data_IF_802075086170
#
_entry.id   IF_802075086170
#
_cell.length_a   1.000
_cell.length_b   1.000
_cell.length_c   1.000
_cell.angle_alpha   90.00
_cell.angle_beta   90.00
_cell.angle_gamma   90.00
#
_symmetry.space_group_name_H-M   'P 1'
#
loop_
_entity.id
_entity.type
_entity.pdbx_description
1 polymer ?
#
# COMPACT_ATOMS: atom_id res chain seq x y z
N UNK A 1 14.98 8.64 -6.42
CA UNK A 1 16.21 8.26 -5.15
C UNK A 1 15.45 8.05 -4.14
N UNK A 2 15.27 6.54 -3.87
CA UNK A 2 15.13 6.29 -2.63
C UNK A 2 14.68 7.19 -1.67
N UNK A 3 13.96 7.61 -0.62
CA UNK A 3 13.66 8.68 -0.20
C UNK A 3 14.59 7.70 0.89
N UNK A 4 15.37 8.94 1.62
CA UNK A 4 15.08 8.85 3.49
C UNK A 4 14.07 8.43 4.34
N UNK A 5 13.78 8.01 5.22
CA UNK A 5 13.01 7.48 6.15
C UNK A 5 12.40 8.62 6.60
N UNK A 6 10.83 8.23 6.68
CA UNK A 6 10.20 9.43 7.21
C UNK A 6 9.36 8.62 7.97
N UNK A 7 9.14 9.09 9.38
CA UNK A 7 7.86 8.41 10.66
C UNK A 7 6.70 8.80 10.03
N UNK A 8 6.27 10.14 9.19
CA UNK A 8 5.20 10.49 8.53
C UNK A 8 4.74 9.57 7.13
N UNK A 9 5.61 8.50 6.69
CA UNK A 9 5.00 7.95 6.01
C UNK A 9 5.01 6.65 6.29
N UNK A 10 3.51 6.20 5.99
CA UNK A 10 2.80 4.58 7.09
C UNK A 10 2.46 3.78 5.12
N UNK A 11 2.61 2.99 5.56
CA UNK A 11 2.35 1.45 4.51
C UNK A 11 1.92 0.58 4.85
N UNK A 12 0.61 0.84 5.20
CA UNK A 12 -0.17 -0.64 5.39
C UNK A 12 -0.18 -1.79 4.51
N UNK A 13 0.20 -2.83 4.79
CA UNK A 13 0.20 -4.06 4.12
C UNK A 13 -0.23 -4.99 4.96
N UNK A 14 -0.73 -6.49 4.01
CA UNK A 14 -1.52 -7.21 4.68
C UNK A 14 -2.67 -7.71 3.67
N UNK A 15 -3.03 -9.20 3.67
CA UNK A 15 -3.83 -9.51 2.64
C UNK A 15 -4.82 -9.03 2.24
N UNK A 16 -5.25 -9.11 0.67
CA UNK A 16 -7.11 -8.74 -0.07
C UNK A 16 -7.79 -9.22 1.40
N UNK A 17 -8.51 -8.45 1.88
CA UNK A 17 -9.87 -8.58 2.83
C UNK A 17 -9.22 -8.03 4.01
N UNK A 18 -7.76 -7.79 4.31
CA UNK A 18 -7.80 -7.76 6.15
C UNK A 18 -8.27 -5.98 6.29
N UNK A 19 -8.83 -5.51 5.47
CA UNK A 19 -9.70 -4.28 5.58
C UNK A 19 -8.43 -2.71 5.62
N UNK A 20 -7.40 -3.09 4.75
CA UNK A 20 -6.72 -1.62 4.67
C UNK A 20 -7.47 -0.41 3.95
N UNK A 21 -8.31 -0.76 3.05
CA UNK A 21 -9.25 -0.10 2.56
C UNK A 21 -10.44 0.64 3.70
N UNK A 22 -10.25 -0.28 4.58
CA UNK A 22 -11.52 0.49 5.48
C UNK A 22 -10.57 1.36 6.80
N UNK A 23 -9.48 1.04 6.99
CA UNK A 23 -8.25 1.38 8.20
C UNK A 23 -7.57 2.57 7.69
N UNK A 24 -7.30 2.38 6.25
CA UNK A 24 -6.02 3.01 5.64
C UNK A 24 -6.78 4.65 5.80
N UNK A 25 -7.76 4.90 5.45
CA UNK A 25 -8.63 6.17 5.40
C UNK A 25 -9.05 6.88 6.60
N UNK A 26 -9.13 6.06 7.28
CA UNK A 26 -9.65 6.40 8.88
C UNK A 26 -8.26 6.69 9.49
N UNK A 27 -7.12 5.92 9.61
CA UNK A 27 -5.48 6.35 10.02
C UNK A 27 -5.43 7.57 9.66
N UNK A 28 -5.51 7.61 8.42
CA UNK A 28 -5.11 9.13 7.79
C UNK A 28 -5.80 10.13 7.86
N UNK A 29 -7.23 10.03 7.95
CA UNK A 29 -8.06 11.01 8.96
C UNK A 29 -7.72 11.51 10.18
N UNK A 30 -7.56 10.25 10.85
CA UNK A 30 -7.08 10.70 12.41
C UNK A 30 -5.44 11.64 12.44
N UNK A 31 -4.75 11.15 11.77
CA UNK A 31 -3.61 11.76 11.51
C UNK A 31 -3.23 12.91 10.74
N UNK A 32 -4.16 13.55 10.06
CA UNK A 32 -4.57 14.20 9.14
C UNK A 32 -3.38 14.20 8.09
N UNK A 33 -3.30 12.76 7.61
CA UNK A 33 -2.12 12.84 6.34
C UNK A 33 -3.75 12.33 5.30
N UNK A 34 -2.54 12.27 4.18
CA UNK A 34 -2.70 11.77 2.90
C UNK A 34 -3.52 10.39 2.83
N UNK A 35 -4.51 10.18 2.14
CA UNK A 35 -4.31 8.49 2.00
C UNK A 35 -4.47 7.90 0.44
N UNK A 36 -3.49 7.20 0.00
CA UNK A 36 -3.46 6.13 -1.18
C UNK A 36 -3.17 4.96 -1.27
N UNK A 37 -4.42 4.46 -1.79
CA UNK A 37 -4.42 3.47 -2.41
C UNK A 37 -3.45 2.83 -3.75
N UNK A 38 -2.36 1.84 -3.87
CA UNK A 38 -1.65 1.83 -4.81
C UNK A 38 -1.95 1.13 -6.10
N UNK A 39 -3.26 0.28 -5.70
CA UNK A 39 -3.98 -0.51 -6.50
C UNK A 39 -4.97 0.58 -7.18
N UNK A 40 -5.94 0.67 -6.34
CA UNK A 40 -6.37 2.32 -6.87
C UNK A 40 -5.72 3.00 -8.08
N UNK A 41 -4.54 3.51 -7.50
CA UNK A 41 -4.28 4.34 -8.52
C UNK A 41 -3.32 3.87 -9.71
N UNK A 42 -2.99 1.97 -9.67
CA UNK A 42 -2.64 1.78 -10.89
C UNK A 42 -3.75 1.05 -11.70
N UNK A 43 -5.24 1.15 -11.18
CA UNK A 43 -5.99 1.29 -12.25
C UNK A 43 -6.37 2.74 -12.84
N UNK A 44 -6.39 3.27 -11.62
CA UNK A 44 -6.71 5.07 -12.60
C UNK A 44 -5.81 4.96 -13.59
N UNK A 45 -4.50 4.51 -13.19
CA UNK A 45 -3.29 5.68 -14.72
C UNK A 45 -3.42 4.54 -15.42
N UNK A 46 -3.63 3.09 -15.40
CA UNK A 46 -3.53 2.05 -16.53
C UNK A 46 -4.53 1.83 -17.30
N UNK A 47 -6.01 2.35 -16.87
CA UNK A 47 -7.37 2.09 -17.35
C UNK A 47 -7.73 0.80 -17.39
N UNK A 48 -7.20 0.11 -16.69
CA UNK A 48 -7.53 -1.73 -16.56
C UNK A 48 -7.43 -1.58 -14.92
N UNK A 49 -8.34 -3.14 -14.80
CA UNK A 49 -8.63 -3.38 -13.31
C UNK A 49 -7.42 -4.40 -13.08
N UNK A 50 -6.96 -4.74 -11.49
CA UNK A 50 -5.93 -5.41 -11.38
C UNK A 50 -5.93 -6.97 -11.94
N UNK A 51 -6.84 -7.03 -11.52
CA UNK A 51 -7.39 -8.45 -12.73
C UNK A 51 -6.84 -8.35 -14.33
N UNK A 52 -7.52 -7.31 -15.16
CA UNK A 52 -6.99 -7.65 -16.53
C UNK A 52 -5.47 -7.52 -16.47
N UNK A 53 -4.90 -6.54 -15.68
CA UNK A 53 -3.37 -6.22 -15.76
C UNK A 53 -2.83 -7.57 -15.83
N UNK A 54 -3.11 -8.74 -14.30
CA UNK A 54 -2.53 -9.72 -14.13
C UNK A 54 -2.68 -10.46 -15.41
N UNK A 55 -4.05 -10.44 -15.41
CA UNK A 55 -4.40 -11.61 -17.62
C UNK A 55 -3.40 -11.12 -18.83
N UNK A 56 -3.29 -9.91 -18.55
CA UNK A 56 -2.58 -9.48 -19.99
C UNK A 56 -0.96 -9.28 -19.72
N UNK A 57 -0.59 -9.10 -18.49
CA UNK A 57 0.68 -8.95 -18.99
C UNK A 57 1.18 -9.57 -17.88
N UNK A 58 0.74 -10.54 -17.19
CA UNK A 58 1.19 -11.02 -15.71
C UNK A 58 1.68 -10.28 -14.36
N UNK A 59 2.37 -11.27 -13.67
CA UNK A 59 2.46 -10.70 -11.93
C UNK A 59 4.29 -10.23 -12.13
N UNK A 60 4.72 -10.37 -13.44
CA UNK A 60 6.26 -9.85 -12.66
C UNK A 60 5.86 -8.21 -13.30
N UNK A 61 5.29 -8.15 -14.52
CA UNK A 61 4.92 -6.55 -14.84
C UNK A 61 4.45 -6.05 -13.96
N UNK A 62 3.11 -6.84 -13.16
CA UNK A 62 2.10 -6.20 -12.58
C UNK A 62 2.92 -5.36 -11.36
N UNK A 63 4.03 -6.15 -10.79
CA UNK A 63 5.24 -5.92 -9.32
C UNK A 63 5.63 -4.53 -9.97
N UNK A 64 6.05 -4.61 -11.31
CA UNK A 64 6.89 -3.54 -11.99
C UNK A 64 6.31 -2.02 -11.47
N UNK A 65 4.87 -2.49 -11.78
CA UNK A 65 3.71 -1.29 -11.94
C UNK A 65 3.15 -0.62 -10.45
N UNK A 66 3.65 -1.56 -10.02
CA UNK A 66 3.05 -1.64 -8.10
C UNK A 66 4.19 -0.91 -7.87
N UNK A 67 5.64 -1.10 -8.08
CA UNK A 67 6.38 -0.51 -7.80
C UNK A 67 6.44 0.87 -8.10
N UNK A 68 6.19 1.30 -9.32
CA UNK A 68 6.36 2.56 -9.82
C UNK A 68 5.23 3.59 -8.85
N UNK A 69 4.04 2.82 -8.75
CA UNK A 69 3.02 3.30 -7.73
C UNK A 69 3.25 3.59 -6.52
N UNK A 70 3.84 2.61 -6.03
CA UNK A 70 4.82 2.79 -4.52
C UNK A 70 5.66 4.30 -4.54
N UNK A 71 6.82 4.02 -5.27
CA UNK A 71 7.60 4.75 -5.50
C UNK A 71 6.88 6.39 -5.17
N UNK A 72 6.13 6.63 -6.20
CA UNK A 72 5.58 7.73 -6.39
C UNK A 72 4.59 8.67 -5.11
N UNK A 73 3.82 7.48 -5.00
CA UNK A 73 2.94 7.99 -2.96
C UNK A 73 4.43 8.12 -2.28
N UNK A 74 5.59 7.42 -2.21
CA UNK A 74 6.24 7.37 -1.19
C UNK A 74 7.34 8.84 -1.83
N UNK A 75 7.29 10.05 -2.23
CA UNK A 75 7.53 10.97 -2.69
C UNK A 75 6.70 11.88 -1.37
N UNK A 76 5.68 12.02 -1.23
CA UNK A 76 5.14 12.74 -0.38
C UNK A 76 5.39 11.94 1.43
N UNK A 77 5.13 13.17 2.19
CA UNK A 77 5.32 12.49 3.89
C UNK A 77 4.04 13.06 4.12
N UNK A 78 3.74 12.42 5.45
CA UNK A 78 2.17 12.76 6.16
C UNK A 78 1.49 12.13 4.43
N UNK A 79 1.56 10.89 4.50
CA UNK A 79 0.30 10.00 3.85
C UNK A 79 0.71 8.82 4.21
N UNK A 80 -0.43 7.93 4.13
CA UNK A 80 -1.07 6.87 4.46
C UNK A 80 -1.00 5.83 3.42
N UNK A 81 0.02 4.63 2.67
CA UNK A 81 -0.28 4.26 1.69
C UNK A 81 -0.95 2.50 2.02
N UNK A 82 -1.25 2.31 1.69
CA UNK A 82 -2.82 0.95 1.64
C UNK A 82 -1.29 0.37 0.10
N UNK A 83 -1.17 -0.82 0.41
CA UNK A 83 -0.04 -1.67 -0.58
C UNK A 83 -0.78 -2.72 -1.14
N UNK A 84 -0.76 -3.41 -2.32
CA UNK A 84 -1.38 -4.80 -2.64
C UNK A 84 -0.75 -6.27 -1.66
N UNK A 85 -1.36 -6.38 -1.49
CA UNK A 85 -1.61 -8.11 -0.68
C UNK A 85 0.10 -8.40 -0.63
N UNK A 86 0.41 -8.49 -2.34
CA UNK A 86 2.04 -9.28 -2.70
C UNK A 86 2.91 -8.35 -2.81
N UNK A 87 2.83 -7.41 -2.29
CA UNK A 87 3.49 -6.12 -2.65
C UNK A 87 5.20 -6.45 -1.86
N UNK A 88 4.57 -7.29 -0.49
CA UNK A 88 6.10 -7.26 0.36
C UNK A 88 7.03 -8.43 -0.40
N UNK A 89 6.86 -9.12 -1.36
CA UNK A 89 7.33 -10.21 -2.13
C UNK A 89 8.07 -9.61 -3.06
N UNK A 90 8.26 -8.94 -3.77
CA UNK A 90 8.82 -8.49 -4.57
C UNK A 90 10.37 -7.12 -3.99
N UNK A 91 11.29 -7.71 -3.88
CA UNK A 91 12.36 -6.91 -3.26
C UNK A 91 12.69 -5.24 -4.00
N UNK A 92 11.92 -5.25 -5.10
CA UNK A 92 12.55 -3.16 -5.48
C UNK A 92 11.53 -2.63 -4.24
N UNK A 93 10.15 -3.57 -3.91
CA UNK A 93 9.08 -2.91 -3.35
C UNK A 93 9.19 -2.57 -1.71
N UNK A 94 10.29 -3.98 -1.39
CA UNK A 94 10.90 -4.05 -0.20
C UNK A 94 12.11 -2.49 0.57
N UNK A 95 12.61 -2.16 -0.75
CA UNK A 95 13.63 -1.00 -0.25
C UNK A 95 12.67 0.08 -0.13
N UNK A 96 11.50 0.25 -0.78
CA UNK A 96 10.17 1.56 -0.72
C UNK A 96 10.12 1.17 0.77
N UNK A 97 9.76 0.24 1.34
CA UNK A 97 9.07 -0.28 2.46
C UNK A 97 9.73 0.30 3.55
N UNK A 98 10.89 0.53 3.19
CA UNK A 98 12.39 0.93 4.14
C UNK A 98 12.08 2.31 4.69
N UNK A 99 11.41 3.42 3.69
CA UNK A 99 11.15 4.40 4.21
C UNK A 99 10.50 5.22 4.60
N UNK A 100 9.91 4.17 5.42
CA UNK A 100 8.55 4.73 6.15
C UNK A 100 8.08 3.79 7.19
N UNK A 101 7.00 4.21 8.24
CA UNK A 101 6.89 2.87 8.95
C UNK A 101 6.07 1.86 8.40
N UNK A 102 5.99 0.70 8.55
CA UNK A 102 5.38 -0.48 8.03
C UNK A 102 4.65 -0.92 9.32
N UNK A 103 2.98 -1.42 9.08
CA UNK A 103 2.02 -1.29 9.68
C UNK A 103 1.12 -2.55 8.69
N UNK A 104 1.67 -3.98 9.97
CA UNK A 104 1.11 -4.81 9.13
C UNK A 104 -0.18 -5.04 9.74
N UNK A 105 -1.48 -5.19 8.50
CA UNK A 105 -2.98 -5.78 9.29
C UNK A 105 -3.13 -6.83 9.05
N UNK A 106 -3.71 -7.60 10.58
CA UNK A 106 -3.53 -9.40 10.25
C UNK A 106 -4.73 -9.14 11.01
N UNK A 107 -6.00 -8.77 10.50
CA UNK A 107 -7.50 -9.06 10.57
C UNK A 107 -8.38 -9.32 9.63
N UNK A 108 -9.50 -9.89 10.26
CA UNK A 108 -10.43 -10.12 8.74
C UNK A 108 -11.41 -9.44 8.74
N UNK A 109 -12.23 -9.18 7.91
CA UNK A 109 -12.86 -7.79 7.59
C UNK A 109 -14.30 -8.14 8.30
N UNK A 110 -14.34 -8.95 9.30
CA UNK A 110 -15.49 -8.93 10.80
C UNK A 110 -14.63 -8.36 11.81
N UNK A 111 -13.87 -8.37 11.64
CA UNK A 111 -12.49 -8.04 13.02
C UNK A 111 -11.99 -6.61 12.94
N UNK A 112 -12.49 -5.44 11.52
CA UNK A 112 -11.97 -4.65 11.61
C UNK A 112 -12.19 -3.17 12.80
N UNK A 113 -13.68 -3.56 13.45
CA UNK A 113 -14.28 -2.19 13.73
C UNK A 113 -13.11 -2.46 15.67
N UNK A 114 -12.70 -3.62 15.73
CA UNK A 114 -11.86 -3.96 17.00
C UNK A 114 -10.51 -2.97 16.43
N UNK A 115 -10.11 -2.66 15.14
CA UNK A 115 -8.46 -1.92 14.98
C UNK A 115 -7.46 -2.66 15.50
N UNK A 116 -7.39 -4.16 14.75
CA UNK A 116 -5.82 -4.57 15.37
C UNK A 116 -4.71 -3.67 14.50
N UNK A 117 -4.18 -3.12 14.61
CA UNK A 117 -3.16 -2.77 14.13
C UNK A 117 -1.47 -3.48 14.48
N UNK A 118 -0.52 -4.20 13.65
CA UNK A 118 0.53 -4.45 14.28
C UNK A 118 1.80 -3.75 13.44
N UNK A 119 2.66 -3.13 14.41
CA UNK A 119 4.01 -2.61 13.74
C UNK A 119 5.11 -3.08 13.85
N UNK A 120 5.87 -3.63 12.34
CA UNK A 120 6.97 -4.54 12.78
C UNK A 120 7.89 -3.17 11.80
#
# INVERSE_FOLDING_TARGET
>A
MSGTFSENRIFLIGLSGSGKSTVGPLLASILHFTFCDTDSLIEKTSGQSIAEIFKDVGELTFRKHENIAMREAAEKDNIVIACGGGAPTFLANQEILKTGKVIWLDITPEDVSYTHLRAH
#
